data_IF_221092217724
#
_entry.id   IF_221092217724
#
_cell.length_a   1.000
_cell.length_b   1.000
_cell.length_c   1.000
_cell.angle_alpha   90.00
_cell.angle_beta   90.00
_cell.angle_gamma   90.00
#
_symmetry.space_group_name_H-M   'P 1'
#
loop_
_entity.id
_entity.type
_entity.pdbx_description
1 polymer ?
#
# COMPACT_ATOMS: atom_id res chain seq x y z
N UNK A 1 3.73 -17.11 6.14
CA UNK A 1 3.51 -17.20 4.65
C UNK A 1 4.60 -18.17 3.50
N UNK A 2 4.36 -18.83 2.76
CA UNK A 2 5.43 -18.62 2.10
C UNK A 2 5.52 -18.04 0.77
N UNK A 3 7.43 -17.76 0.37
CA UNK A 3 6.76 -16.76 -0.98
C UNK A 3 6.35 -17.19 -2.37
N UNK A 4 7.03 -18.63 -2.48
CA UNK A 4 5.25 -19.44 -4.10
C UNK A 4 5.22 -20.33 -3.11
N UNK A 5 3.64 -20.02 -3.64
CA UNK A 5 2.22 -20.76 -3.04
C UNK A 5 1.49 -21.26 -4.13
N UNK A 6 1.23 -22.55 -4.00
CA UNK A 6 -0.05 -23.12 -5.02
C UNK A 6 -0.98 -23.44 -4.41
N UNK A 7 -1.24 -25.21 -4.93
CA UNK A 7 -3.12 -25.96 -4.37
C UNK A 7 -2.52 -26.12 -2.50
N UNK A 8 -1.86 -26.12 -2.09
CA UNK A 8 -1.16 -26.75 -0.70
C UNK A 8 -1.23 -25.73 0.48
N UNK A 9 -0.85 -24.55 -0.46
CA UNK A 9 -0.04 -23.52 1.37
C UNK A 9 1.29 -23.94 1.49
N UNK A 10 1.80 -24.72 0.44
CA UNK A 10 3.06 -24.96 1.19
C UNK A 10 4.07 -24.49 -0.04
N UNK A 11 5.08 -23.71 0.27
CA UNK A 11 6.30 -23.88 -0.17
C UNK A 11 6.29 -23.74 -1.52
N UNK A 12 6.50 -23.41 -2.81
CA UNK A 12 6.57 -24.05 -3.70
C UNK A 12 7.71 -23.41 -4.68
N UNK A 13 8.72 -22.36 -4.17
CA UNK A 13 9.87 -21.69 -4.63
C UNK A 13 10.63 -22.32 -5.36
N UNK A 14 12.03 -22.64 -6.63
CA UNK A 14 12.75 -23.37 -7.16
C UNK A 14 13.39 -23.42 -6.39
N UNK A 15 14.23 -25.00 -5.86
CA UNK A 15 15.62 -25.19 -4.76
C UNK A 15 16.59 -24.54 -5.79
N UNK A 16 16.73 -23.98 -7.20
CA UNK A 16 17.96 -23.32 -7.78
C UNK A 16 17.74 -21.62 -7.26
N UNK A 17 16.88 -21.39 -6.58
CA UNK A 17 16.87 -19.82 -6.32
C UNK A 17 16.19 -19.59 -4.88
N UNK A 18 16.67 -20.30 -3.97
CA UNK A 18 16.16 -20.59 -2.93
C UNK A 18 15.93 -19.17 -1.65
N UNK A 19 16.74 -17.90 -2.56
CA UNK A 19 16.72 -16.73 -1.40
C UNK A 19 15.20 -16.22 -0.92
N UNK A 20 14.12 -16.42 -1.67
CA UNK A 20 12.83 -16.03 -1.49
C UNK A 20 12.06 -16.81 -0.48
N UNK A 21 12.11 -17.52 -0.28
CA UNK A 21 11.73 -19.23 0.56
C UNK A 21 12.41 -18.85 1.67
N UNK A 22 13.73 -18.20 1.96
CA UNK A 22 14.55 -18.23 3.19
C UNK A 22 14.54 -16.65 3.85
N UNK A 23 14.40 -15.51 2.95
CA UNK A 23 14.96 -14.66 3.17
C UNK A 23 13.40 -13.25 3.19
N UNK A 24 12.83 -13.67 2.17
CA UNK A 24 11.89 -12.77 1.65
C UNK A 24 10.36 -12.85 2.39
N UNK A 25 10.74 -12.37 3.64
CA UNK A 25 9.28 -13.17 4.78
C UNK A 25 8.23 -11.84 4.41
N UNK A 26 8.42 -10.62 4.15
CA UNK A 26 7.82 -10.25 3.95
C UNK A 26 6.05 -10.12 3.34
N UNK A 27 6.03 -11.13 2.46
CA UNK A 27 4.67 -11.80 2.53
C UNK A 27 3.81 -11.65 3.33
N UNK A 28 4.19 -12.05 4.32
CA UNK A 28 3.32 -12.52 5.49
C UNK A 28 2.76 -11.01 6.23
N UNK A 29 3.60 -9.78 6.26
CA UNK A 29 3.06 -8.78 6.27
C UNK A 29 2.19 -8.28 5.01
N UNK A 30 2.60 -8.87 4.13
CA UNK A 30 1.81 -8.16 3.11
C UNK A 30 0.46 -9.06 2.79
N UNK A 31 0.28 -10.07 3.01
CA UNK A 31 -1.08 -11.02 3.46
C UNK A 31 -1.74 -10.23 4.79
N UNK A 32 -1.18 -9.98 5.72
CA UNK A 32 -1.62 -9.00 6.83
C UNK A 32 -2.81 -7.12 6.38
N UNK A 33 -1.42 -7.27 5.29
CA UNK A 33 -1.86 -6.05 4.77
C UNK A 33 -3.49 -6.11 3.69
N UNK A 34 -3.20 -6.96 3.02
CA UNK A 34 -4.01 -7.48 2.05
C UNK A 34 -5.40 -7.15 3.20
N UNK A 35 -5.48 -7.95 4.01
CA UNK A 35 -6.06 -8.32 5.34
C UNK A 35 -7.10 -6.96 5.42
N UNK A 36 -6.01 -6.35 6.12
CA UNK A 36 -6.08 -4.79 6.61
C UNK A 36 -6.94 -4.18 5.33
N UNK A 37 -6.47 -4.19 4.49
CA UNK A 37 -7.16 -3.31 3.17
C UNK A 37 -8.89 -3.93 3.18
N UNK A 38 -9.10 -5.10 2.80
CA UNK A 38 -10.42 -5.66 2.95
C UNK A 38 -10.91 -5.67 4.37
N UNK A 39 -10.64 -5.54 5.34
CA UNK A 39 -11.51 -5.04 6.93
C UNK A 39 -12.01 -3.76 6.26
N UNK A 40 -11.01 -2.83 6.06
CA UNK A 40 -11.13 -1.26 5.61
C UNK A 40 -12.35 -1.07 4.65
N UNK A 41 -12.18 -1.79 3.59
CA UNK A 41 -13.31 -1.35 2.56
C UNK A 41 -14.65 -2.49 2.55
N UNK A 42 -14.59 -3.61 3.28
CA UNK A 42 -15.98 -4.42 3.69
C UNK A 42 -16.51 -4.24 4.62
N UNK A 43 -15.79 -3.84 6.16
CA UNK A 43 -16.20 -3.92 7.67
C UNK A 43 -16.65 -5.14 7.99
N UNK A 44 -16.29 -6.39 6.87
CA UNK A 44 -17.03 -7.48 7.16
C UNK A 44 -16.68 -7.89 8.28
N UNK A 45 -16.85 -8.03 9.54
CA UNK A 45 -17.04 -8.61 10.59
C UNK A 45 -17.70 -10.37 10.88
N UNK A 46 -18.13 -10.85 10.07
CA UNK A 46 -18.89 -11.96 9.97
C UNK A 46 -17.57 -13.08 9.73
N UNK A 47 -16.88 -12.42 8.76
CA UNK A 47 -15.17 -13.04 7.78
C UNK A 47 -14.43 -13.08 9.45
N UNK A 48 -14.40 -11.84 10.29
CA UNK A 48 -13.22 -11.93 11.58
C UNK A 48 -13.88 -12.66 12.38
N UNK A 49 -15.17 -13.14 12.84
CA UNK A 49 -15.50 -13.63 14.28
C UNK A 49 -15.74 -14.91 14.02
N UNK A 50 -16.14 -15.42 12.96
CA UNK A 50 -16.85 -16.65 12.44
C UNK A 50 -16.61 -17.59 11.42
N UNK A 51 -15.38 -16.95 10.68
CA UNK A 51 -14.13 -17.54 9.67
C UNK A 51 -12.85 -17.30 10.17
N UNK A 52 -11.94 -17.13 9.25
CA UNK A 52 -10.67 -17.19 9.19
C UNK A 52 -10.08 -16.08 8.95
N UNK A 53 -10.49 -14.88 9.06
CA UNK A 53 -10.13 -13.23 9.11
C UNK A 53 -9.59 -13.18 10.83
N UNK A 54 -10.15 -13.23 11.40
CA UNK A 54 -9.56 -12.90 12.78
C UNK A 54 -7.98 -14.43 13.29
N UNK A 55 -8.25 -15.25 12.70
CA UNK A 55 -6.81 -16.12 12.98
C UNK A 55 -5.83 -15.68 11.82
N UNK A 56 -6.47 -15.25 10.94
CA UNK A 56 -5.00 -15.05 10.07
C UNK A 56 -4.42 -14.04 10.30
N UNK A 57 -4.83 -12.81 11.10
CA UNK A 57 -4.68 -11.29 11.46
C UNK A 57 -3.67 -11.93 13.04
N UNK A 58 -4.19 -12.53 13.70
CA UNK A 58 -3.57 -12.88 15.30
C UNK A 58 -2.17 -13.29 14.86
N UNK A 59 -2.20 -14.66 13.91
CA UNK A 59 -1.41 -15.54 13.60
C UNK A 59 0.14 -14.36 12.95
N UNK A 60 -0.33 -13.81 12.27
CA UNK A 60 0.52 -12.96 11.12
C UNK A 60 1.01 -11.86 12.09
N UNK A 61 0.62 -11.28 13.27
CA UNK A 61 0.85 -10.96 14.92
C UNK A 61 2.10 -11.41 15.32
N UNK A 62 1.39 -12.81 15.75
CA UNK A 62 2.07 -13.66 16.42
C UNK A 62 3.32 -14.22 15.62
N UNK A 63 3.80 -14.30 14.59
CA UNK A 63 4.74 -14.07 13.46
C UNK A 63 5.88 -13.35 13.60
N UNK A 64 5.39 -12.22 13.22
CA UNK A 64 6.15 -10.97 13.22
C UNK A 64 6.71 -10.62 15.02
N UNK A 65 5.86 -10.91 16.20
CA UNK A 65 6.28 -10.96 17.60
C UNK A 65 7.61 -11.75 17.77
N UNK A 66 7.81 -12.80 16.85
CA UNK A 66 8.44 -14.07 17.48
C UNK A 66 9.78 -13.66 16.63
N UNK A 67 9.78 -12.52 15.92
CA UNK A 67 10.43 -12.06 15.00
C UNK A 67 11.45 -11.03 15.12
N UNK A 68 11.07 -10.46 16.03
CA UNK A 68 12.08 -9.38 16.40
C UNK A 68 12.73 -9.70 17.23
N UNK A 69 14.26 -8.75 17.92
CA UNK A 69 15.08 -8.83 18.44
C UNK A 69 15.41 -7.31 18.71
N UNK A 70 15.04 -7.70 20.33
CA UNK A 70 15.08 -6.25 21.44
C UNK A 70 16.84 -5.79 21.43
N UNK A 71 17.13 -4.45 20.98
CA UNK A 71 18.32 -4.51 21.42
C UNK A 71 18.42 -3.02 22.54
N UNK A 72 18.88 -4.13 23.51
CA UNK A 72 18.79 -3.11 25.01
C UNK A 72 19.83 -1.73 24.71
N UNK A 73 20.26 -1.28 23.77
CA UNK A 73 21.40 -0.33 23.60
C UNK A 73 20.87 0.72 22.95
N UNK A 74 20.09 0.51 21.90
CA UNK A 74 19.05 1.82 20.94
C UNK A 74 17.79 1.98 21.64
N UNK A 75 17.49 1.06 22.76
CA UNK A 75 15.85 0.51 23.12
C UNK A 75 15.10 -0.30 22.19
N UNK A 76 15.13 -0.73 20.66
CA UNK A 76 14.60 -0.45 19.74
C UNK A 76 14.20 -2.19 18.98
N UNK A 77 13.66 -2.25 18.64
CA UNK A 77 12.92 -4.15 18.43
C UNK A 77 13.96 -4.10 16.54
N UNK A 78 14.25 -5.04 16.47
CA UNK A 78 15.25 -5.10 15.10
C UNK A 78 14.59 -6.95 14.53
N UNK A 79 14.74 -6.25 13.00
CA UNK A 79 14.43 -7.36 12.22
C UNK A 79 15.46 -7.96 11.72
N UNK A 80 16.47 -9.06 11.91
CA UNK A 80 17.70 -9.16 11.17
C UNK A 80 17.39 -10.74 9.78
N UNK A 81 18.59 -10.17 9.21
CA UNK A 81 18.02 -11.15 8.15
C UNK A 81 17.53 -11.56 7.18
N UNK A 82 16.57 -10.62 6.83
CA UNK A 82 15.83 -10.42 5.64
C UNK A 82 16.19 -10.21 4.04
N UNK A 83 14.88 -10.33 3.28
CA UNK A 83 15.10 -10.05 2.00
C UNK A 83 14.36 -8.82 1.75
N UNK A 84 14.74 -7.90 1.35
CA UNK A 84 13.70 -6.78 0.76
C UNK A 84 12.93 -6.97 0.26
N UNK A 85 11.76 -5.97 -0.46
CA UNK A 85 11.31 -6.00 -2.45
C UNK A 85 11.94 -5.70 -2.78
N UNK A 86 12.93 -5.20 -2.64
CA UNK A 86 14.52 -5.03 -3.80
C UNK A 86 15.41 -6.54 -3.58
N UNK A 87 14.96 -7.31 -4.78
CA UNK A 87 15.44 -8.55 -4.57
C UNK A 87 16.94 -8.79 -5.31
N UNK A 88 17.90 -7.56 -5.72
CA UNK A 88 19.12 -7.36 -5.98
C UNK A 88 19.99 -7.75 -4.65
N UNK A 89 19.46 -7.06 -3.28
CA UNK A 89 19.44 -6.96 -2.01
C UNK A 89 19.96 -8.45 -1.33
N UNK A 90 20.30 -9.34 -2.66
CA UNK A 90 20.58 -10.73 -1.91
C UNK A 90 22.16 -10.57 -1.02
N UNK A 91 22.05 -11.73 -0.31
CA UNK A 91 21.35 -12.60 0.04
C UNK A 91 20.31 -12.34 1.45
N UNK A 92 20.79 -11.40 2.57
CA UNK A 92 20.05 -10.91 3.20
C UNK A 92 20.40 -9.52 3.41
N UNK A 93 19.30 -8.40 4.60
CA UNK A 93 20.04 -7.45 4.77
C UNK A 93 19.42 -7.63 6.53
N UNK A 94 19.54 -6.36 7.52
CA UNK A 94 19.18 -5.94 8.44
C UNK A 94 18.24 -4.85 8.35
N UNK A 95 17.10 -5.03 9.35
CA UNK A 95 16.57 -4.11 9.01
C UNK A 95 15.63 -3.45 8.24
N UNK A 96 15.23 -4.31 7.18
CA UNK A 96 14.70 -4.06 5.67
C UNK A 96 13.49 -2.91 6.06
N UNK A 97 13.28 -1.25 5.67
CA UNK A 97 12.39 -0.47 6.43
C UNK A 97 10.98 -0.87 5.80
N UNK A 98 10.98 -1.46 4.13
CA UNK A 98 9.54 -2.17 3.75
C UNK A 98 9.05 -3.18 5.00
N UNK A 99 10.11 -4.21 5.48
CA UNK A 99 9.60 -5.47 6.33
C UNK A 99 9.30 -4.91 7.70
N UNK A 100 10.07 -3.95 8.40
CA UNK A 100 9.83 -3.36 9.40
C UNK A 100 8.49 -2.83 9.39
N UNK A 101 8.21 -1.72 8.68
CA UNK A 101 6.82 -0.85 8.33
C UNK A 101 5.46 -2.32 8.32
N UNK A 102 5.80 -3.30 7.36
CA UNK A 102 4.78 -4.12 7.13
C UNK A 102 4.56 -4.96 8.30
N UNK A 103 5.84 -5.06 9.24
CA UNK A 103 5.77 -6.28 10.25
C UNK A 103 5.24 -4.49 11.78
N UNK A 104 5.33 -3.83 11.50
CA UNK A 104 4.64 -2.80 12.87
C UNK A 104 3.08 -3.19 12.13
N UNK A 105 2.51 -2.26 10.67
CA UNK A 105 1.28 -2.48 10.91
C UNK A 105 0.70 -3.86 11.08
N UNK A 106 0.89 -4.86 11.02
CA UNK A 106 0.53 -6.52 11.18
C UNK A 106 0.37 -6.09 12.45
N UNK A 107 1.18 -6.00 12.84
CA UNK A 107 0.98 -6.48 14.76
C UNK A 107 -0.42 -4.93 14.94
N UNK A 108 0.16 -4.02 14.67
CA UNK A 108 -1.44 -2.79 14.64
C UNK A 108 -2.36 -3.48 14.48
N UNK A 109 -2.91 -4.12 13.33
CA UNK A 109 -3.86 -4.54 12.99
C UNK A 109 -4.58 -5.54 14.07
N UNK A 110 -3.88 -6.08 14.20
CA UNK A 110 -4.22 -7.19 15.63
C UNK A 110 -4.88 -6.78 17.08
N UNK A 111 -4.04 -4.99 17.32
CA UNK A 111 -4.76 -4.61 17.95
C UNK A 111 -6.04 -4.08 17.86
N UNK A 112 -6.37 -3.25 16.87
CA UNK A 112 -7.18 -2.21 16.33
C UNK A 112 -8.63 -3.48 15.81
N UNK A 113 -8.26 -4.77 15.18
CA UNK A 113 -9.58 -5.66 15.48
C UNK A 113 -10.22 -5.95 16.93
N UNK A 114 -8.73 -6.12 17.82
CA UNK A 114 -9.91 -6.48 19.35
C UNK A 114 -10.87 -6.28 20.20
N UNK A 115 -10.91 -5.00 19.67
CA UNK A 115 -12.53 -4.40 19.82
C UNK A 115 -13.56 -5.14 19.35
N UNK A 116 -13.23 -5.95 18.15
CA UNK A 116 -14.82 -6.71 17.61
C UNK A 116 -14.53 -7.59 17.71
N UNK A 117 -13.55 -8.33 17.99
CA UNK A 117 -13.19 -9.75 18.20
C UNK A 117 -13.49 -10.31 19.75
N UNK A 118 -13.44 -9.60 20.56
CA UNK A 118 -13.01 -9.32 21.98
C UNK A 118 -12.33 -10.30 22.51
N UNK A 119 -10.82 -9.81 21.91
CA UNK A 119 -9.76 -10.64 22.07
C UNK A 119 -8.38 -10.27 23.07
N UNK A 120 -7.78 -10.40 23.95
CA UNK A 120 -6.76 -9.92 25.07
C UNK A 120 -5.41 -10.07 24.08
N UNK A 121 -4.94 -8.97 23.32
CA UNK A 121 -3.90 -8.84 22.84
C UNK A 121 -2.97 -8.94 23.86
N UNK A 122 -1.19 -9.23 23.72
CA UNK A 122 -0.11 -9.33 24.64
C UNK A 122 0.17 -7.85 24.93
N UNK A 123 0.57 -7.26 25.78
CA UNK A 123 0.84 -5.74 26.26
C UNK A 123 2.28 -5.36 25.21
N UNK A 124 3.35 -6.27 25.08
CA UNK A 124 4.54 -6.09 24.42
C UNK A 124 4.14 -5.75 22.99
N UNK A 125 2.90 -6.51 22.22
CA UNK A 125 2.68 -6.17 20.93
C UNK A 125 2.46 -4.80 20.54
N UNK A 126 2.01 -3.95 20.60
CA UNK A 126 2.19 -2.27 20.61
C UNK A 126 3.39 -1.41 21.27
N UNK A 127 4.37 -2.60 22.03
CA UNK A 127 5.60 -2.00 22.76
C UNK A 127 6.52 -2.15 21.32
N UNK A 128 6.50 -3.47 20.79
CA UNK A 128 6.83 -3.61 19.68
C UNK A 128 6.67 -3.04 18.27
N UNK A 129 5.36 -2.59 17.95
CA UNK A 129 4.46 -2.30 16.94
C UNK A 129 5.93 -0.60 16.91
N UNK A 130 5.48 -0.15 18.10
CA UNK A 130 5.90 1.75 18.13
C UNK A 130 6.93 1.74 18.01
N UNK A 131 8.16 0.63 18.32
CA UNK A 131 9.47 0.53 18.71
C UNK A 131 10.47 -0.23 17.55
N UNK A 132 9.95 -0.43 16.86
CA UNK A 132 10.72 -1.21 16.18
C UNK A 132 11.40 0.10 15.27
N UNK A 133 12.89 -0.65 15.01
CA UNK A 133 13.92 0.31 14.08
C UNK A 133 13.31 0.36 13.05
N UNK A 134 13.84 1.59 12.23
CA UNK A 134 13.34 2.28 10.96
C UNK A 134 14.65 2.84 10.46
N UNK A 135 15.39 2.16 9.49
CA UNK A 135 16.73 3.04 9.45
C UNK A 135 16.52 4.23 8.63
N UNK A 136 16.99 5.35 9.09
CA UNK A 136 16.73 7.28 8.41
C UNK A 136 17.69 7.78 8.76
N UNK A 137 18.20 8.80 7.41
CA UNK A 137 18.73 9.32 7.33
C UNK A 137 18.53 10.57 7.70
N UNK A 138 19.14 11.36 8.72
CA UNK A 138 18.89 12.74 9.65
C UNK A 138 19.53 13.65 8.09
N UNK A 139 20.15 13.84 7.85
CA UNK A 139 21.02 14.79 6.67
C UNK A 139 20.08 14.80 5.52
N UNK A 140 19.90 13.74 5.01
CA UNK A 140 18.91 13.87 3.41
C UNK A 140 17.37 13.38 4.00
N UNK A 141 17.07 13.41 5.29
CA UNK A 141 16.02 13.21 5.28
C UNK A 141 15.06 12.11 4.77
N UNK A 142 15.77 10.90 4.41
CA UNK A 142 15.10 9.69 4.07
C UNK A 142 15.31 8.69 4.74
N UNK A 143 14.42 7.60 4.07
CA UNK A 143 14.49 6.43 4.37
C UNK A 143 15.38 5.40 4.35
N UNK A 144 16.12 4.94 4.61
CA UNK A 144 17.53 4.06 4.14
C UNK A 144 16.37 2.69 4.03
N UNK A 145 16.66 1.70 2.62
CA UNK A 145 16.33 0.59 2.14
C UNK A 145 16.84 -0.65 3.68
N UNK A 146 17.71 -0.64 3.81
CA UNK A 146 17.89 -1.04 5.02
C UNK A 146 18.93 -0.63 5.68
N UNK A 147 19.26 -1.16 6.85
CA UNK A 147 20.48 -0.77 7.66
C UNK A 147 21.77 -0.76 7.22
N UNK A 148 22.63 0.60 6.67
CA UNK A 148 23.40 0.63 6.05
C UNK A 148 23.61 0.79 4.58
N UNK A 149 22.39 1.06 4.29
CA UNK A 149 22.21 1.32 2.57
C UNK A 149 22.84 2.52 1.80
N UNK A 150 23.65 2.61 1.13
CA UNK A 150 24.06 3.89 0.16
C UNK A 150 23.56 4.04 -0.70
N UNK A 151 22.95 5.22 -0.09
CA UNK A 151 21.95 6.00 -1.44
C UNK A 151 22.38 6.82 -2.43
N UNK A 152 24.53 6.57 -2.48
CA UNK A 152 24.43 7.33 -3.87
C UNK A 152 25.25 6.08 -4.77
N UNK A 153 24.99 4.65 -4.50
CA UNK A 153 26.03 4.38 -5.31
C UNK A 153 25.10 2.61 -5.36
N UNK A 154 24.18 2.44 -4.76
CA UNK A 154 23.41 1.07 -5.09
C UNK A 154 22.59 1.29 -5.91
N UNK A 155 22.10 0.16 -6.71
CA UNK A 155 21.52 0.07 -8.04
C UNK A 155 20.36 -0.87 -7.16
N UNK A 156 19.26 -0.47 -7.24
CA UNK A 156 18.26 -1.63 -7.07
C UNK A 156 17.09 -2.16 -8.01
N UNK A 157 16.72 -3.50 -7.96
CA UNK A 157 15.80 -3.78 -8.54
C UNK A 157 14.23 -3.26 -9.01
N UNK A 158 13.78 -2.43 -8.17
CA UNK A 158 11.94 -2.40 -7.76
C UNK A 158 12.13 -1.35 -6.91
N UNK A 159 10.75 -0.91 -6.88
CA UNK A 159 10.30 -0.15 -6.02
C UNK A 159 10.32 -0.72 -4.41
N UNK A 160 10.90 -0.13 -3.28
CA UNK A 160 11.17 -0.55 -2.25
C UNK A 160 10.62 0.73 -0.76
N UNK A 161 11.42 1.20 -0.70
CA UNK A 161 11.32 2.64 0.22
C UNK A 161 10.37 3.62 -0.54
N UNK A 162 10.23 3.59 -1.54
CA UNK A 162 8.44 4.17 -2.43
C UNK A 162 7.17 3.40 -1.89
N UNK A 163 7.31 2.28 -1.71
CA UNK A 163 6.07 1.34 -1.26
C UNK A 163 5.65 1.96 0.31
N UNK A 164 6.76 2.91 0.87
CA UNK A 164 5.82 3.03 2.28
C UNK A 164 4.92 3.88 2.16
N UNK A 165 4.94 5.20 1.04
CA UNK A 165 4.17 6.01 1.12
C UNK A 165 2.86 5.93 0.51
N UNK A 166 2.71 4.60 -1.01
CA UNK A 166 1.97 3.86 -1.47
C UNK A 166 2.42 2.61 -1.60
N UNK A 167 2.17 1.17 -1.33
CA UNK A 167 0.91 1.12 -0.65
C UNK A 167 0.25 1.56 0.50
N UNK A 168 1.86 0.94 1.21
CA UNK A 168 1.58 1.49 2.89
C UNK A 168 0.64 2.35 3.82
N UNK A 169 1.04 3.55 2.83
CA UNK A 169 0.66 4.65 3.47
C UNK A 169 0.99 5.31 5.39
N UNK A 170 2.26 4.91 5.36
CA UNK A 170 3.15 4.79 6.15
C UNK A 170 2.80 6.30 6.42
N UNK A 171 3.15 6.74 7.92
CA UNK A 171 2.72 8.45 8.27
C UNK A 171 4.35 9.44 8.07
N UNK A 172 4.36 9.85 7.48
CA UNK A 172 5.94 10.77 6.78
C UNK A 172 5.36 12.03 6.36
N UNK A 173 5.62 12.95 6.44
CA UNK A 173 5.48 14.35 6.01
C UNK A 173 6.03 14.58 4.45
N UNK A 174 5.25 15.19 3.70
CA UNK A 174 5.49 15.54 2.77
C UNK A 174 7.62 15.71 1.89
N UNK A 175 7.85 16.52 2.73
CA UNK A 175 9.45 16.51 3.00
C UNK A 175 10.32 15.22 2.24
N UNK A 176 9.85 14.30 3.57
CA UNK A 176 10.36 12.93 3.52
C UNK A 176 9.64 12.25 2.26
N UNK A 177 8.61 11.96 1.84
CA UNK A 177 7.69 11.65 0.93
C UNK A 177 8.46 12.00 -0.22
N UNK A 178 8.58 13.04 -0.52
CA UNK A 178 9.28 13.80 -1.72
C UNK A 178 11.09 13.27 -1.75
N UNK A 179 11.87 13.20 -0.43
CA UNK A 179 13.05 12.97 -0.82
C UNK A 179 13.13 11.64 -1.04
N UNK A 180 12.59 10.75 -0.46
CA UNK A 180 12.67 8.81 -0.87
C UNK A 180 12.35 8.56 -2.25
N UNK A 181 11.85 9.62 -2.90
CA UNK A 181 11.23 9.58 -4.33
C UNK A 181 12.10 10.06 -5.38
N UNK A 182 12.77 10.96 -4.75
CA UNK A 182 14.30 11.80 -5.63
C UNK A 182 15.49 11.02 -5.26
N UNK A 183 15.25 10.44 -4.34
CA UNK A 183 16.59 9.64 -3.95
C UNK A 183 16.74 8.60 -4.80
N UNK A 184 15.40 7.39 -4.60
CA UNK A 184 15.79 6.29 -4.75
C UNK A 184 15.63 6.09 -6.64
N UNK A 185 14.91 7.40 -6.81
CA UNK A 185 14.31 7.22 -8.52
C UNK A 185 15.68 6.93 -9.35
N UNK A 186 17.21 7.97 -9.03
CA UNK A 186 17.89 7.14 -10.18
C UNK A 186 18.56 5.89 -9.81
N UNK A 187 18.47 5.40 -8.37
CA UNK A 187 18.96 4.04 -7.87
C UNK A 187 18.11 3.13 -8.83
N UNK A 188 17.22 2.81 -8.81
CA UNK A 188 16.20 2.31 -9.34
C UNK A 188 16.33 1.72 -10.86
N UNK A 189 16.93 0.44 -11.06
CA UNK A 189 17.70 0.02 -12.26
C UNK A 189 16.34 0.21 -13.51
N UNK A 190 17.19 0.95 -14.86
CA UNK A 190 15.87 1.20 -15.75
C UNK A 190 15.27 0.37 -16.50
N UNK A 191 15.66 -0.92 -16.20
CA UNK A 191 15.08 -2.33 -16.56
C UNK A 191 14.13 -3.42 -15.77
N UNK A 192 14.29 -2.57 -14.71
CA UNK A 192 13.46 -2.86 -13.58
C UNK A 192 11.64 -3.22 -13.42
N UNK A 193 11.25 -4.21 -13.16
CA UNK A 193 10.08 -4.68 -13.27
C UNK A 193 8.70 -3.45 -13.66
N UNK A 194 7.39 -3.71 -14.06
CA UNK A 194 6.95 -2.94 -14.50
C UNK A 194 5.99 -2.31 -13.26
N UNK A 195 6.01 -2.97 -12.56
CA UNK A 195 5.12 -2.10 -11.32
C UNK A 195 5.58 -1.33 -10.64
N UNK A 196 7.14 -1.49 -10.84
CA UNK A 196 7.46 -0.09 -9.93
C UNK A 196 7.06 1.36 -10.72
N UNK A 197 7.43 1.49 -11.47
CA UNK A 197 7.31 3.01 -12.07
C UNK A 197 5.76 3.21 -11.95
N UNK A 198 5.00 2.61 -11.44
CA UNK A 198 3.58 2.58 -11.21
C UNK A 198 3.45 3.47 -9.55
N UNK A 199 4.38 3.15 -8.94
CA UNK A 199 4.65 3.34 -7.44
C UNK A 199 5.05 4.89 -7.42
N UNK A 200 6.11 4.88 -8.65
CA UNK A 200 6.79 6.52 -8.68
C UNK A 200 5.35 7.28 -9.25
N UNK A 201 4.68 6.91 -10.21
CA UNK A 201 3.82 7.69 -10.51
C UNK A 201 2.33 8.22 -9.47
N UNK A 202 2.24 7.13 -8.73
CA UNK A 202 1.61 7.69 -7.80
C UNK A 202 1.87 8.40 -6.52
N UNK A 203 3.25 8.49 -6.23
CA UNK A 203 4.03 8.99 -5.14
C UNK A 203 4.13 10.67 -5.56
N UNK A 204 4.42 10.49 -7.39
CA UNK A 204 4.60 12.18 -7.67
C UNK A 204 3.61 12.90 -8.01
N UNK A 205 2.49 11.93 -8.19
CA UNK A 205 1.00 12.89 -8.18
C UNK A 205 0.44 13.29 -7.45
N UNK A 206 0.71 12.52 -5.70
CA UNK A 206 0.60 12.84 -4.45
C UNK A 206 1.11 14.04 -4.24
N UNK A 207 2.33 14.24 -4.84
CA UNK A 207 3.34 15.91 -4.47
C UNK A 207 3.03 16.63 -5.84
N UNK A 208 2.07 16.57 -6.75
CA UNK A 208 1.83 16.99 -7.14
C UNK A 208 2.86 17.51 -8.51
N UNK A 209 3.83 16.67 -8.98
CA UNK A 209 5.12 16.44 -9.64
C UNK A 209 4.45 15.78 -10.76
N UNK A 210 3.69 16.43 -11.55
CA UNK A 210 2.83 15.68 -12.39
C UNK A 210 3.66 15.95 -14.02
N UNK A 211 4.68 16.38 -13.90
CA UNK A 211 5.69 15.86 -15.28
C UNK A 211 6.40 14.45 -15.04
N UNK A 212 6.86 14.31 -13.80
CA UNK A 212 7.66 13.38 -13.36
C UNK A 212 6.30 12.54 -13.35
N UNK A 213 4.85 12.21 -12.56
CA UNK A 213 4.04 11.26 -12.76
C UNK A 213 3.39 11.00 -13.72
N UNK A 214 3.34 11.82 -15.13
CA UNK A 214 3.01 11.20 -16.24
C UNK A 214 4.15 10.74 -16.83
N UNK A 215 5.29 10.93 -16.77
CA UNK A 215 6.48 10.14 -17.18
C UNK A 215 6.27 8.66 -16.96
N UNK A 216 6.82 8.22 -15.63
CA UNK A 216 6.51 7.32 -14.56
C UNK A 216 4.90 6.67 -14.90
N UNK A 217 4.35 7.17 -15.27
CA UNK A 217 3.01 6.71 -15.95
C UNK A 217 3.10 5.91 -17.37
N UNK A 218 3.28 6.39 -17.82
CA UNK A 218 3.43 5.93 -19.45
C UNK A 218 4.96 4.98 -19.53
N UNK A 219 5.79 4.85 -18.65
CA UNK A 219 6.82 3.89 -18.52
C UNK A 219 6.26 2.88 -17.43
N UNK A 220 5.15 2.71 -17.01
CA UNK A 220 4.81 1.72 -16.65
C UNK A 220 4.07 0.75 -17.19
N UNK A 221 3.76 1.17 -18.57
CA UNK A 221 3.45 0.41 -19.79
C UNK A 221 3.98 0.40 -20.98
N UNK A 222 4.44 1.50 -21.52
CA UNK A 222 4.71 1.64 -23.42
C UNK A 222 5.88 0.81 -23.36
N UNK A 223 6.57 0.03 -22.69
CA UNK A 223 8.02 -0.54 -23.05
C UNK A 223 7.73 -2.26 -22.63
N UNK A 224 6.16 -2.14 -21.98
CA UNK A 224 5.94 -3.70 -21.47
C UNK A 224 4.94 -4.30 -22.03
N UNK A 225 3.96 -3.30 -22.33
CA UNK A 225 2.68 -4.32 -23.47
C UNK A 225 2.98 -4.81 -24.35
N UNK A 226 2.97 -5.62 -24.81
CA UNK A 226 3.08 -6.46 -25.97
C UNK A 226 2.07 -7.20 -27.06
N UNK A 227 1.55 -6.64 -28.26
CA UNK A 227 1.13 -6.61 -29.07
C UNK A 227 0.94 -8.63 -30.01
N UNK A 228 0.30 -8.91 -30.17
CA UNK A 228 -1.04 -8.48 -30.66
C UNK A 228 -2.35 -8.37 -29.49
N UNK A 229 -2.03 -9.03 -28.16
CA UNK A 229 -3.26 -9.21 -27.30
C UNK A 229 -2.82 -7.91 -26.16
N UNK A 230 -1.72 -7.00 -26.36
CA UNK A 230 -1.64 -6.12 -25.20
C UNK A 230 -1.38 -6.49 -23.64
N UNK A 231 -0.27 -7.78 -23.31
CA UNK A 231 -0.24 -8.23 -22.95
C UNK A 231 1.09 -7.76 -22.33
N UNK A 232 1.30 -7.68 -20.74
CA UNK A 232 2.33 -7.44 -19.90
C UNK A 232 3.61 -8.38 -19.77
N UNK A 233 4.79 -7.92 -20.09
CA UNK A 233 5.84 -8.82 -19.17
C UNK A 233 6.17 -8.05 -18.11
N UNK A 234 6.87 -8.77 -17.48
CA UNK A 234 8.05 -8.26 -16.18
C UNK A 234 8.76 -7.40 -16.69
N UNK A 235 9.68 -7.36 -17.69
CA UNK A 235 10.52 -6.46 -18.00
C UNK A 235 10.33 -5.98 -19.55
N UNK A 236 10.93 -4.77 -19.55
CA UNK A 236 11.16 -4.52 -21.12
C UNK A 236 11.63 -5.35 -22.33
N UNK A 237 12.97 -6.02 -21.76
CA UNK A 237 13.33 -7.28 -22.77
C UNK A 237 12.39 -8.08 -23.37
N UNK A 238 10.91 -8.10 -22.12
CA UNK A 238 10.25 -9.51 -22.50
C UNK A 238 10.58 -10.93 -21.53
N UNK A 239 12.16 -10.76 -20.91
CA UNK A 239 12.41 -12.14 -20.17
C UNK A 239 11.56 -11.89 -18.56
N UNK A 240 11.48 -12.95 -18.18
CA UNK A 240 10.85 -12.96 -16.87
C UNK A 240 9.13 -13.33 -17.06
N UNK A 241 8.33 -12.83 -15.85
CA UNK A 241 6.97 -13.64 -16.26
C UNK A 241 6.15 -12.75 -17.52
N UNK A 242 6.36 -14.16 -18.27
CA UNK A 242 5.14 -13.09 -19.47
C UNK A 242 3.57 -13.51 -18.69
N UNK A 243 2.48 -12.53 -19.22
CA UNK A 243 1.34 -12.10 -18.55
C UNK A 243 1.09 -11.63 -17.29
N UNK A 244 2.31 -10.26 -16.87
CA UNK A 244 2.62 -10.21 -15.63
C UNK A 244 1.64 -9.69 -15.00
N UNK A 245 0.19 -10.36 -14.04
CA UNK A 245 -0.73 -9.68 -13.83
C UNK A 245 -0.37 -7.80 -12.52
N UNK A 246 0.76 -8.55 -12.14
CA UNK A 246 1.43 -7.21 -11.49
C UNK A 246 1.17 -5.81 -12.05
N UNK A 247 2.14 -6.23 -13.40
CA UNK A 247 2.02 -4.78 -13.89
C UNK A 247 1.06 -3.89 -14.30
N UNK A 248 0.06 -5.34 -14.87
CA UNK A 248 -1.15 -4.60 -15.22
C UNK A 248 -2.34 -3.91 -13.89
N UNK A 249 -1.62 -4.80 -12.63
CA UNK A 249 -2.50 -3.89 -11.64
C UNK A 249 -1.87 -3.14 -11.13
N UNK A 250 -0.44 -2.57 -11.22
CA UNK A 250 0.03 -1.44 -10.83
C UNK A 250 -0.42 -0.45 -12.35
N UNK A 251 -0.60 -0.73 -12.94
CA UNK A 251 -1.33 0.26 -14.11
C UNK A 251 -2.60 0.73 -13.48
N UNK A 252 -3.65 -0.01 -13.35
CA UNK A 252 -5.00 -0.16 -12.23
C UNK A 252 -4.49 0.88 -11.41
N UNK A 253 -3.98 0.61 -10.32
CA UNK A 253 -3.21 1.06 -9.52
C UNK A 253 -2.79 2.57 -9.20
N UNK A 254 -2.42 2.87 -10.11
CA UNK A 254 -1.93 4.73 -11.20
C UNK A 254 -2.83 5.29 -11.45
N UNK A 255 -4.23 4.78 -11.86
CA UNK A 255 -4.90 5.07 -12.25
C UNK A 255 -6.39 5.22 -11.29
N UNK A 256 -6.08 4.57 -10.49
CA UNK A 256 -7.39 4.78 -8.97
C UNK A 256 -6.95 5.54 -8.03
N UNK A 257 -5.41 4.96 -7.70
CA UNK A 257 -4.41 5.85 -6.26
C UNK A 257 -3.74 6.88 -6.75
N UNK A 258 -3.43 6.98 -8.25
CA UNK A 258 -2.54 8.25 -8.37
C UNK A 258 -3.65 9.69 -8.91
N UNK A 259 -4.71 9.14 -10.30
CA UNK A 259 -5.21 10.13 -10.55
C UNK A 259 -6.42 10.30 -10.05
N UNK A 260 -6.73 9.12 -9.48
CA UNK A 260 -8.08 9.43 -8.56
C UNK A 260 -7.72 10.05 -7.04
N UNK A 261 -6.88 10.17 -6.65
CA UNK A 261 -6.52 10.39 -5.55
C UNK A 261 -7.65 9.49 -4.58
N UNK A 262 -7.41 8.39 -4.66
CA UNK A 262 -7.89 7.32 -3.57
C UNK A 262 -7.05 7.05 -2.68
N UNK A 263 -7.19 7.05 -1.47
CA UNK A 263 -6.56 6.61 -0.09
C UNK A 263 -7.56 5.47 0.76
N UNK A 264 -7.11 4.04 0.78
CA UNK A 264 -8.22 3.50 1.54
C UNK A 264 -7.32 3.64 3.10
N UNK A 265 -7.64 4.00 4.09
CA UNK A 265 -6.80 3.46 5.12
C UNK A 265 -7.71 3.06 6.33
N UNK A 266 -7.54 2.43 7.93
CA UNK A 266 -8.05 1.54 8.34
C UNK A 266 -9.83 1.53 8.43
N UNK A 267 -9.98 3.22 8.90
CA UNK A 267 -11.19 3.71 9.28
C UNK A 267 -11.91 4.57 8.57
N UNK A 268 -10.86 5.15 6.94
CA UNK A 268 -11.79 6.06 6.41
C UNK A 268 -11.47 5.84 4.80
N UNK A 269 -11.85 6.17 3.85
CA UNK A 269 -11.69 6.29 2.96
C UNK A 269 -11.87 7.63 2.19
N UNK A 270 -10.92 8.11 1.63
CA UNK A 270 -9.95 9.49 1.46
C UNK A 270 -10.24 9.53 -0.24
N UNK A 271 -10.57 10.61 -0.94
CA UNK A 271 -10.70 11.77 -2.22
C UNK A 271 -9.84 12.80 -1.87
N UNK A 272 -8.92 12.86 -2.81
CA UNK A 272 -7.73 14.02 -3.26
C UNK A 272 -7.48 14.24 -4.58
N UNK A 273 -8.42 14.11 -5.34
CA UNK A 273 -7.68 14.03 -6.99
C UNK A 273 -7.27 15.52 -6.91
N UNK A 274 -5.75 15.61 -8.14
CA UNK A 274 -5.00 16.66 -8.38
C UNK A 274 -5.92 17.28 -9.70
N UNK A 275 -6.59 16.95 -10.24
CA UNK A 275 -7.13 17.44 -11.73
C UNK A 275 -6.29 17.28 -12.87
N UNK A 276 -5.13 16.79 -12.44
CA UNK A 276 -4.14 16.57 -13.90
C UNK A 276 -4.13 15.17 -14.68
N UNK A 277 -5.32 14.93 -15.29
CA UNK A 277 -5.23 13.85 -15.67
C UNK A 277 -4.26 13.50 -16.71
N UNK A 278 -4.38 12.45 -17.04
CA UNK A 278 -3.15 11.73 -18.46
C UNK A 278 -3.22 12.20 -19.34
N UNK A 279 -2.31 12.65 -20.54
CA UNK A 279 -2.62 12.45 -22.15
C UNK A 279 -3.42 13.59 -22.16
N UNK A 280 -4.81 13.00 -23.14
CA UNK A 280 -5.33 14.03 -23.39
C UNK A 280 -6.85 13.97 -22.87
N UNK A 281 -6.77 13.09 -21.71
CA UNK A 281 -8.02 12.72 -21.18
C UNK A 281 -8.47 14.24 -20.57
N UNK A 282 -9.60 13.70 -20.16
CA UNK A 282 -10.40 15.66 -19.91
C UNK A 282 -11.31 15.17 -19.13
N UNK A 283 -11.65 13.36 -18.53
CA UNK A 283 -12.40 13.57 -18.06
C UNK A 283 -12.54 11.46 -17.43
N UNK A 284 -11.90 11.56 -16.00
CA UNK A 284 -12.25 10.00 -15.43
C UNK A 284 -13.79 9.57 -15.00
N UNK A 285 -14.04 8.75 -15.02
CA UNK A 285 -15.49 8.49 -13.81
C UNK A 285 -14.99 7.11 -13.65
N UNK A 286 -15.01 6.54 -12.37
CA UNK A 286 -15.22 5.59 -12.03
C UNK A 286 -16.63 4.95 -11.23
N UNK A 287 -16.78 4.22 -11.84
CA UNK A 287 -18.35 2.96 -11.45
C UNK A 287 -17.91 2.26 -10.33
N UNK A 288 -18.79 1.92 -9.40
CA UNK A 288 -18.74 0.97 -8.26
C UNK A 288 -17.89 1.24 -7.54
N UNK A 289 -17.49 2.12 -6.88
CA UNK A 289 -16.51 2.19 -5.69
C UNK A 289 -17.37 1.49 -4.45
N UNK A 290 -16.96 0.50 -3.99
CA UNK A 290 -17.19 -0.37 -2.98
C UNK A 290 -16.71 0.10 -1.40
N UNK A 291 -17.69 0.68 -0.70
CA UNK A 291 -16.86 1.39 0.80
C UNK A 291 -18.28 0.94 1.64
N UNK A 292 -17.70 -0.50 2.64
CA UNK A 292 -18.60 -0.60 4.17
C UNK A 292 -19.98 -0.59 3.72
N UNK A 293 -20.77 -1.40 2.81
CA UNK A 293 -21.96 -1.69 2.60
C UNK A 293 -22.34 -0.33 1.42
N UNK A 294 -22.02 0.34 1.24
CA UNK A 294 -22.24 1.67 -0.08
C UNK A 294 -21.53 1.09 -1.15
N UNK A 295 -22.01 1.92 -2.39
CA UNK A 295 -21.31 2.09 -4.12
C UNK A 295 -21.43 3.44 -4.08
N UNK A 296 -19.99 3.81 -4.44
CA UNK A 296 -20.05 5.52 -4.68
C UNK A 296 -19.39 5.40 -6.32
N UNK A 297 -19.99 6.37 -6.87
CA UNK A 297 -19.08 6.74 -7.99
C UNK A 297 -18.51 8.54 -8.00
N UNK A 298 -17.38 8.08 -8.51
CA UNK A 298 -16.44 8.93 -8.46
C UNK A 298 -16.10 10.00 -10.09
N UNK A 299 -16.61 10.71 -10.08
CA UNK A 299 -16.15 11.55 -11.41
C UNK A 299 -15.06 12.92 -11.22
N UNK A 300 -13.79 13.15 -12.05
CA UNK A 300 -13.10 13.73 -12.02
C UNK A 300 -12.90 14.68 -13.24
N UNK A 301 -12.90 15.90 -13.44
CA UNK A 301 -12.39 16.81 -14.41
C UNK A 301 -11.25 17.71 -13.73
N UNK A 302 -10.69 18.58 -14.54
CA UNK A 302 -9.90 19.31 -14.47
C UNK A 302 -9.94 20.77 -13.13
N UNK A 303 -11.01 20.93 -13.16
CA UNK A 303 -11.45 21.75 -12.12
C UNK A 303 -12.71 20.53 -10.86
N UNK A 304 -13.29 20.67 -10.76
CA UNK A 304 -13.75 19.70 -9.91
C UNK A 304 -13.54 17.97 -9.97
N UNK A 305 -14.28 17.26 -8.68
CA UNK A 305 -14.97 15.99 -8.78
C UNK A 305 -16.02 16.14 -8.16
N UNK A 306 -16.64 15.07 -8.26
CA UNK A 306 -18.07 14.84 -7.68
C UNK A 306 -17.96 13.59 -7.70
N UNK A 307 -18.50 12.96 -6.14
CA UNK A 307 -18.90 11.60 -5.27
C UNK A 307 -20.25 11.68 -5.57
N UNK A 308 -20.76 10.57 -6.08
CA UNK A 308 -22.11 10.60 -5.92
C UNK A 308 -22.54 8.99 -5.37
N UNK A 309 -23.25 8.64 -4.43
CA UNK A 309 -23.49 7.67 -3.62
C UNK A 309 -24.84 6.80 -4.40
N UNK A 310 -24.18 5.68 -5.14
CA UNK A 310 -25.74 5.17 -6.51
C UNK A 310 -26.36 4.15 -5.93
N UNK A 311 -26.13 2.99 -4.54
CA UNK A 311 -26.51 2.70 -4.08
C UNK A 311 -25.91 2.07 -2.44
N UNK A 312 -26.65 0.92 -1.56
CA UNK A 312 -26.26 0.56 -0.32
C UNK A 312 -26.72 -0.57 -0.10
N UNK A 313 -26.48 -1.39 0.52
CA UNK A 313 -26.61 -2.30 1.05
C UNK A 313 -28.36 -2.42 1.96
N UNK A 314 -29.09 -2.89 1.88
CA UNK A 314 -30.64 -2.65 2.36
C UNK A 314 -30.56 -3.00 3.67
N UNK A 315 -29.82 -3.53 4.16
CA UNK A 315 -29.49 -4.23 6.07
C UNK A 315 -29.11 -2.67 6.75
N UNK A 316 -28.62 -1.84 6.27
CA UNK A 316 -27.81 -1.29 6.61
C UNK A 316 -27.94 0.75 7.22
N UNK A 317 -28.22 0.43 8.02
CA UNK A 317 -28.61 2.11 8.65
C UNK A 317 -27.83 2.72 9.35
N UNK A 318 -26.21 2.51 9.38
CA UNK A 318 -25.82 3.44 9.88
C UNK A 318 -24.99 4.47 8.93
N UNK A 319 -25.19 5.52 8.28
CA UNK A 319 -25.12 6.99 7.35
C UNK A 319 -22.89 6.27 7.28
N UNK A 320 -23.09 6.53 6.09
CA UNK A 320 -21.67 7.54 5.92
C UNK A 320 -21.32 9.13 6.39
N UNK A 321 -20.54 9.34 6.90
CA UNK A 321 -20.47 10.39 7.42
C UNK A 321 -19.01 11.24 6.42
N UNK A 322 -18.73 12.30 6.10
CA UNK A 322 -17.70 12.85 5.37
C UNK A 322 -17.44 14.14 6.00
N UNK A 323 -16.29 15.02 5.47
CA UNK A 323 -15.53 15.77 6.38
C UNK A 323 -14.37 16.68 5.13
N UNK A 324 -14.50 17.71 5.23
CA UNK A 324 -13.79 18.70 4.09
C UNK A 324 -13.78 19.85 4.74
N UNK A 325 -12.34 20.66 4.98
CA UNK A 325 -12.20 21.61 5.96
C UNK A 325 -12.78 21.77 7.32
N UNK A 326 -14.19 22.63 7.47
CA UNK A 326 -14.82 22.65 8.41
C UNK A 326 -15.76 22.33 8.52
N UNK A 327 -16.01 21.30 6.99
CA UNK A 327 -17.42 21.05 6.67
C UNK A 327 -17.71 19.52 7.02
N UNK A 328 -18.83 19.27 7.57
CA UNK A 328 -19.08 17.68 8.17
C UNK A 328 -20.76 17.75 7.50
N UNK A 329 -20.96 16.52 7.48
CA UNK A 329 -22.46 15.92 6.87
C UNK A 329 -22.32 14.36 6.59
N UNK A 330 -23.45 14.20 6.15
CA UNK A 330 -23.83 12.72 6.36
C UNK A 330 -24.12 12.83 4.40
N UNK A 331 -23.85 11.08 4.01
CA UNK A 331 -23.81 10.98 2.83
C UNK A 331 -25.12 9.58 2.63
N UNK A 332 -26.23 9.91 1.98
CA UNK A 332 -27.29 8.59 1.56
C UNK A 332 -27.35 8.25 0.32
N UNK A 333 -28.23 7.18 0.26
CA UNK A 333 -28.18 7.00 -1.36
C UNK A 333 -28.44 7.85 -2.18
N UNK A 334 -28.32 8.66 -3.45
CA UNK A 334 -28.97 9.36 -4.39
C UNK A 334 -28.04 10.98 -3.97
N UNK A 335 -27.14 10.98 -2.92
CA UNK A 335 -26.67 12.34 -2.06
C UNK A 335 -25.27 12.56 -3.86
N UNK A 336 -25.05 13.54 -4.20
CA UNK A 336 -24.19 14.01 -4.45
C UNK A 336 -23.00 15.25 -3.94
N UNK A 337 -21.87 14.96 -3.84
CA UNK A 337 -21.09 15.86 -3.31
C UNK A 337 -19.91 16.21 -4.27
N UNK A 338 -19.77 18.05 -4.93
CA UNK A 338 -19.17 18.37 -5.63
C UNK A 338 -17.87 19.54 -4.93
N UNK A 339 -16.80 19.04 -5.69
CA UNK A 339 -15.90 19.52 -4.79
C UNK A 339 -14.71 19.78 -5.62
N UNK A 340 -13.89 21.25 -5.52
CA UNK A 340 -12.88 21.70 -6.36
C UNK A 340 -11.64 20.62 -6.11
N UNK A 341 -10.70 20.41 -7.07
CA UNK A 341 -9.71 19.58 -7.23
C UNK A 341 -9.22 20.16 -5.98
N UNK A 342 -8.07 19.29 -5.29
CA UNK A 342 -7.07 19.33 -4.51
C UNK A 342 -7.54 19.71 -3.23
N UNK A 343 -9.02 19.57 -2.69
CA UNK A 343 -10.03 19.64 -1.50
C UNK A 343 -9.74 18.00 -1.38
N UNK A 344 -9.12 17.73 -0.20
CA UNK A 344 -9.65 16.56 1.13
C UNK A 344 -10.44 16.37 1.24
N UNK A 345 -11.24 15.01 0.79
CA UNK A 345 -12.83 14.45 1.02
C UNK A 345 -12.22 13.38 2.06
N UNK A 346 -12.46 13.31 3.41
CA UNK A 346 -12.77 12.18 4.16
C UNK A 346 -14.21 11.68 4.13
N UNK A 347 -14.09 10.35 3.89
CA UNK A 347 -15.11 9.79 4.42
C UNK A 347 -15.37 8.55 5.27
N UNK A 348 -15.84 8.49 6.56
CA UNK A 348 -16.07 7.54 7.41
C UNK A 348 -17.28 6.98 7.88
N UNK A 349 -17.05 5.55 8.73
CA UNK A 349 -18.48 5.13 9.05
C UNK A 349 -18.00 4.89 10.79
N UNK A 350 -18.97 4.55 11.31
CA UNK A 350 -19.21 4.02 12.94
C UNK A 350 -18.59 3.05 12.88
N UNK A 351 -17.14 2.36 13.54
CA UNK A 351 -16.55 1.04 13.15
C UNK A 351 -16.10 1.12 14.33
N UNK A 352 -16.26 0.18 15.21
CA UNK A 352 -15.59 -0.78 16.60
C UNK A 352 -13.93 -1.19 16.54
N UNK A 353 -13.59 -0.63 15.91
CA UNK A 353 -12.32 -1.03 15.66
C UNK A 353 -11.25 0.14 17.46
N UNK A 354 -10.56 -0.42 17.64
CA UNK A 354 -9.69 -0.07 19.07
C UNK A 354 -8.48 1.15 18.07
N UNK A 355 -8.47 2.02 19.22
CA UNK A 355 -7.73 3.39 18.34
C UNK A 355 -6.38 3.12 18.39
#
# INVERSE_FOLDING_TARGET
FPWESARTGVDVTPDCCPTGRLYEIHITGDISFAARQYISATYNQDWLLNEFGGELVYETARFWSSRVIYNNQTKQYEILTVLPPDEDAQPFKNNSVYTNVIASLSIELAHNISCITNKTIPPQWLDIASNLYFPFDNSTKTYLEYEGFDLKHTIIKQADVVLLGFPLIWSMNDEVRQNDLLAYEPLTRTDGPAMTWSMYSIGFTELGDFDKAGQFFRRSYESYVRPPFNVWTETQSGVGAVNFITGIGGFLQAVLFGYGGIRLKLNELEFQPRGHLPDQATKFIFHGIKYQGFVLDLTIDNNIYEIFVSSQNNNDSIPLVYEYGDHRGSLKVNDSLSLPIDTRLIIRRSVALCP
#
